data_IF_448253580906
#
_entry.id   IF_448253580906
#
_cell.length_a   1.000
_cell.length_b   1.000
_cell.length_c   1.000
_cell.angle_alpha   90.00
_cell.angle_beta   90.00
_cell.angle_gamma   90.00
#
_symmetry.space_group_name_H-M   'P 1'
#
loop_
_entity.id
_entity.type
_entity.pdbx_description
1 polymer ?
#
# COMPACT_ATOMS: atom_id res chain seq x y z
N UNK A 1 31.03 0.92 -8.16
CA UNK A 1 30.08 0.62 -9.67
C UNK A 1 29.85 1.57 -9.92
N UNK A 2 29.40 1.37 -11.35
CA UNK A 2 28.15 2.70 -11.72
C UNK A 2 27.10 2.14 -11.25
N UNK A 3 26.37 3.26 -11.64
CA UNK A 3 24.13 2.83 -10.88
C UNK A 3 24.22 2.22 -11.69
N UNK A 4 23.97 2.65 -13.30
CA UNK A 4 23.41 1.97 -14.02
C UNK A 4 23.52 0.30 -13.83
N UNK A 5 24.83 -0.30 -13.15
CA UNK A 5 25.30 -1.68 -12.76
C UNK A 5 24.18 -2.50 -11.55
N UNK A 6 24.70 -1.39 -10.67
CA UNK A 6 23.61 -1.59 -9.30
C UNK A 6 22.27 -2.01 -9.91
N UNK A 7 21.84 -0.91 -10.47
CA UNK A 7 19.93 -0.88 -10.98
C UNK A 7 20.06 -2.68 -12.16
N UNK A 8 20.93 -2.99 -12.75
CA UNK A 8 20.69 -3.86 -13.98
C UNK A 8 21.00 -5.11 -13.25
N UNK A 9 21.41 -5.20 -11.97
CA UNK A 9 21.51 -6.43 -10.95
C UNK A 9 20.15 -6.75 -10.36
N UNK A 10 19.96 -5.53 -9.52
CA UNK A 10 19.01 -5.16 -8.61
C UNK A 10 17.71 -5.36 -9.53
N UNK A 11 16.99 -5.16 -10.62
CA UNK A 11 16.00 -5.88 -11.63
C UNK A 11 16.15 -7.25 -12.13
N UNK A 12 17.62 -7.80 -12.66
CA UNK A 12 17.95 -8.81 -12.71
C UNK A 12 17.73 -10.43 -11.12
N UNK A 13 17.72 -9.50 -10.09
CA UNK A 13 16.94 -10.29 -9.19
C UNK A 13 15.95 -10.30 -8.76
N UNK A 14 14.91 -9.32 -9.02
CA UNK A 14 13.76 -9.15 -9.10
C UNK A 14 12.86 -9.68 -9.82
N UNK A 15 13.80 -9.98 -11.06
CA UNK A 15 12.98 -10.81 -12.36
C UNK A 15 13.34 -12.45 -12.02
N UNK A 16 14.42 -12.34 -11.38
CA UNK A 16 14.65 -14.46 -11.30
C UNK A 16 13.74 -14.40 -9.81
N UNK A 17 12.93 -13.87 -9.51
CA UNK A 17 12.23 -14.27 -7.50
C UNK A 17 11.24 -15.21 -8.52
N UNK A 18 10.92 -16.21 -7.26
CA UNK A 18 10.00 -17.34 -7.76
C UNK A 18 8.15 -16.67 -7.36
N UNK A 19 8.12 -15.24 -6.91
CA UNK A 19 6.68 -14.96 -7.39
C UNK A 19 7.08 -14.02 -8.57
N UNK A 20 7.75 -13.71 -8.87
CA UNK A 20 7.80 -12.83 -10.66
C UNK A 20 7.47 -14.26 -11.33
N UNK A 21 7.90 -15.25 -11.15
CA UNK A 21 7.79 -16.48 -12.14
C UNK A 21 6.53 -17.47 -12.30
N UNK A 22 5.71 -16.09 -11.02
CA UNK A 22 4.07 -16.45 -11.22
C UNK A 22 3.44 -15.14 -11.62
N UNK A 23 4.08 -14.50 -12.17
CA UNK A 23 3.40 -13.02 -12.87
C UNK A 23 2.08 -13.27 -13.53
N UNK A 24 2.69 -14.46 -14.26
CA UNK A 24 1.51 -15.02 -15.71
C UNK A 24 0.40 -15.82 -15.06
N UNK A 25 0.43 -16.07 -13.64
CA UNK A 25 -0.31 -16.81 -13.20
C UNK A 25 -1.17 -15.90 -12.25
N UNK A 26 -2.41 -16.91 -12.04
CA UNK A 26 -3.27 -16.76 -11.01
C UNK A 26 -3.23 -16.48 -10.05
N UNK A 27 -3.26 -15.80 -8.95
CA UNK A 27 -2.75 -15.87 -7.66
C UNK A 27 -3.54 -17.04 -6.79
N UNK A 28 -2.99 -17.35 -5.81
CA UNK A 28 -3.41 -18.50 -5.24
C UNK A 28 -5.07 -18.24 -4.65
N UNK A 29 -5.90 -19.01 -4.17
CA UNK A 29 -6.83 -18.59 -2.89
C UNK A 29 -6.47 -17.91 -2.12
N UNK A 30 -5.30 -18.51 -1.47
CA UNK A 30 -4.38 -18.48 -0.05
C UNK A 30 -4.31 -17.10 -0.35
N UNK A 31 -2.72 -16.62 -1.24
CA UNK A 31 -2.58 -15.42 -1.57
C UNK A 31 -3.73 -14.42 -1.16
N UNK A 32 -4.40 -14.80 -2.09
CA UNK A 32 -5.50 -13.64 -2.51
C UNK A 32 -6.16 -13.48 -0.82
N UNK A 33 -6.38 -14.61 0.13
CA UNK A 33 -7.42 -14.31 1.15
C UNK A 33 -6.05 -13.65 1.75
N UNK A 34 -4.86 -13.94 2.46
CA UNK A 34 -3.88 -13.35 2.57
C UNK A 34 -3.79 -12.06 3.15
N UNK A 35 -3.73 -11.54 1.70
CA UNK A 35 -3.87 -9.94 1.15
C UNK A 35 -5.22 -9.44 1.66
N UNK A 36 -6.09 -9.68 1.16
CA UNK A 36 -7.47 -9.42 1.52
C UNK A 36 -7.72 -8.98 3.21
N UNK A 37 -7.34 -9.75 3.77
CA UNK A 37 -7.14 -9.92 5.20
C UNK A 37 -6.20 -9.06 6.17
N UNK A 38 -4.93 -8.88 5.90
CA UNK A 38 -3.84 -8.27 5.68
C UNK A 38 -3.59 -6.68 5.40
N UNK A 39 -3.82 -6.59 4.45
CA UNK A 39 -4.37 -5.12 3.92
C UNK A 39 -6.34 -4.83 3.83
N UNK A 40 -6.90 -5.79 4.29
CA UNK A 40 -8.61 -5.11 3.94
C UNK A 40 -8.64 -4.95 2.26
N UNK A 41 -8.36 -5.27 1.69
CA UNK A 41 -8.65 -5.45 0.15
C UNK A 41 -9.58 -6.13 -0.22
N UNK A 42 -10.46 -5.59 -1.18
CA UNK A 42 -11.64 -6.65 -1.88
C UNK A 42 -10.92 -7.32 -2.79
N UNK A 43 -11.48 -8.89 -2.89
CA UNK A 43 -10.69 -10.13 -3.83
C UNK A 43 -10.06 -9.15 -4.92
N UNK A 44 -10.66 -8.74 -5.91
CA UNK A 44 -10.49 -8.37 -7.18
C UNK A 44 -9.14 -7.40 -6.82
N UNK A 45 -9.17 -6.75 -6.24
CA UNK A 45 -7.64 -6.00 -5.89
C UNK A 45 -6.75 -6.58 -4.87
N UNK A 46 -6.67 -7.65 -4.24
CA UNK A 46 -5.74 -8.23 -4.02
C UNK A 46 -5.07 -9.21 -5.19
N UNK A 47 -6.05 -9.45 -6.02
CA UNK A 47 -5.63 -10.31 -7.04
C UNK A 47 -5.27 -9.62 -8.12
N UNK A 48 -5.53 -7.98 -8.56
CA UNK A 48 -4.63 -7.27 -9.43
C UNK A 48 -3.39 -6.65 -8.54
N UNK A 49 -3.25 -6.51 -7.26
CA UNK A 49 -2.06 -5.41 -6.36
C UNK A 49 -0.84 -6.52 -6.59
N UNK A 50 -1.29 -8.26 -6.47
CA UNK A 50 -0.36 -9.31 -6.48
C UNK A 50 -0.18 -9.40 -7.88
N UNK A 51 -0.68 -9.26 -8.71
CA UNK A 51 -0.09 -9.58 -10.57
C UNK A 51 0.41 -8.41 -10.37
N UNK A 52 0.51 -7.53 -10.28
CA UNK A 52 0.92 -5.68 -10.61
C UNK A 52 2.30 -6.06 -9.69
N UNK A 53 2.60 -6.48 -8.49
CA UNK A 53 3.69 -6.46 -7.81
C UNK A 53 4.78 -7.72 -8.56
N UNK A 54 4.17 -8.94 -8.82
CA UNK A 54 4.65 -10.05 -9.58
C UNK A 54 5.42 -9.36 -10.83
N UNK A 55 4.58 -8.72 -11.82
CA UNK A 55 5.28 -8.07 -12.77
C UNK A 55 6.46 -7.09 -12.35
N UNK A 56 6.45 -6.23 -11.49
CA UNK A 56 6.77 -5.50 -11.74
C UNK A 56 8.72 -5.98 -11.45
N UNK A 57 9.27 -5.76 -12.69
CA UNK A 57 10.92 -6.16 -12.39
C UNK A 57 11.93 -4.66 -11.66
N UNK A 58 10.96 -3.59 -11.17
CA UNK A 58 11.98 -2.38 -10.88
C UNK A 58 11.24 -1.93 -9.72
N UNK A 59 10.58 -3.41 -9.02
CA UNK A 59 10.40 -3.32 -7.18
C UNK A 59 11.85 -3.07 -6.41
N UNK A 60 11.42 -3.02 -5.20
CA UNK A 60 12.76 -2.74 -4.66
C UNK A 60 12.24 -4.02 -3.91
N UNK A 61 13.31 -5.36 -3.25
CA UNK A 61 13.03 -6.42 -2.65
C UNK A 61 13.78 -6.44 -1.74
N UNK A 62 13.26 -7.19 -0.45
CA UNK A 62 14.03 -7.10 0.91
C UNK A 62 15.06 -8.54 0.32
N UNK A 63 16.31 -8.38 1.10
CA UNK A 63 17.53 -9.73 1.01
C UNK A 63 16.35 -11.03 1.50
N UNK A 64 17.43 -12.28 0.61
CA UNK A 64 16.59 -13.07 1.74
C UNK A 64 17.92 -13.53 2.93
N UNK A 65 18.74 -12.66 3.21
CA UNK A 65 18.92 -12.55 4.90
C UNK A 65 18.56 -12.12 5.44
N UNK A 66 18.09 -10.42 4.99
CA UNK A 66 16.82 -9.61 5.68
C UNK A 66 15.61 -11.01 6.14
N UNK A 67 14.98 -11.56 5.25
CA UNK A 67 13.76 -12.04 5.28
C UNK A 67 14.01 -13.22 6.34
N UNK A 68 15.11 -13.41 6.13
CA UNK A 68 15.41 -15.06 7.31
C UNK A 68 15.84 -14.60 8.89
N UNK A 69 15.55 -13.42 8.67
CA UNK A 69 16.57 -12.58 10.25
C UNK A 69 14.50 -12.34 11.07
N UNK A 70 13.35 -11.84 10.44
CA UNK A 70 11.97 -11.52 10.70
C UNK A 70 11.05 -12.52 10.47
N UNK A 71 11.41 -13.48 9.19
CA UNK A 71 10.32 -14.64 9.25
C UNK A 71 9.69 -15.12 9.76
N UNK A 72 10.25 -15.69 10.87
CA UNK A 72 9.39 -16.43 12.00
C UNK A 72 8.52 -14.93 13.03
N UNK A 73 9.22 -13.84 13.03
CA UNK A 73 7.62 -13.09 13.56
C UNK A 73 6.74 -12.47 12.40
N UNK A 74 7.34 -12.26 11.33
CA UNK A 74 5.87 -11.92 10.36
C UNK A 74 4.91 -13.11 9.78
N UNK A 75 5.40 -14.14 9.75
CA UNK A 75 4.50 -15.28 9.40
C UNK A 75 3.88 -15.53 11.00
N UNK A 76 4.21 -15.25 11.73
CA UNK A 76 3.21 -15.29 12.81
C UNK A 76 2.29 -14.69 13.19
N UNK A 77 2.35 -12.81 12.14
CA UNK A 77 1.53 -12.43 12.08
C UNK A 77 0.47 -12.28 10.51
N UNK A 78 1.08 -13.66 10.17
CA UNK A 78 0.53 -13.72 8.93
C UNK A 78 0.83 -13.50 7.51
N UNK A 79 1.53 -12.94 7.99
CA UNK A 79 2.64 -12.68 6.43
C UNK A 79 3.24 -13.96 5.71
N UNK A 80 3.42 -13.74 4.56
CA UNK A 80 4.66 -13.91 3.40
C UNK A 80 5.23 -13.09 3.51
N UNK A 81 6.55 -13.56 2.51
CA UNK A 81 7.76 -12.59 2.12
C UNK A 81 7.07 -11.76 0.85
N UNK A 82 6.04 -12.64 0.17
CA UNK A 82 5.37 -11.33 -0.84
C UNK A 82 4.60 -9.87 -0.12
N UNK A 83 3.62 -11.12 0.56
CA UNK A 83 2.81 -9.55 1.48
C UNK A 83 3.84 -8.84 2.70
N UNK A 84 5.29 -9.53 2.88
CA UNK A 84 5.59 -8.29 3.56
C UNK A 84 6.01 -7.34 2.97
N UNK A 85 6.60 -7.66 1.43
CA UNK A 85 7.41 -6.58 0.51
C UNK A 85 6.29 -5.35 0.57
N UNK A 86 4.68 -6.29 -0.06
CA UNK A 86 3.85 -5.51 -0.50
C UNK A 86 3.62 -4.16 0.50
N UNK A 87 3.63 -5.13 2.06
CA UNK A 87 3.90 -3.30 3.28
C UNK A 87 4.76 -2.52 3.55
N UNK A 88 5.62 -2.80 3.05
CA UNK A 88 6.92 -1.71 3.10
C UNK A 88 6.53 -0.71 1.77
N UNK A 89 5.78 -0.75 0.75
CA UNK A 89 5.32 -0.01 -0.35
C UNK A 89 4.17 0.83 -0.43
N UNK A 90 3.42 0.15 1.03
CA UNK A 90 2.03 0.82 1.37
C UNK A 90 1.57 2.33 1.19
N UNK A 91 3.02 3.09 1.50
CA UNK A 91 2.85 4.77 1.43
C UNK A 91 2.81 5.15 -0.29
N UNK A 92 3.62 4.04 -1.06
CA UNK A 92 3.45 4.69 -2.51
C UNK A 92 2.12 4.22 -2.75
N UNK A 93 1.50 2.80 -2.30
CA UNK A 93 0.23 2.96 -2.90
C UNK A 93 -1.00 4.26 -2.90
N UNK A 94 -0.63 4.21 -1.18
CA UNK A 94 -1.88 5.21 -0.99
C UNK A 94 -1.32 6.30 -1.71
N UNK A 95 -0.43 6.82 -1.61
CA UNK A 95 -0.01 7.85 -2.85
C UNK A 95 -1.07 7.83 -4.23
N UNK A 96 -0.63 6.36 -4.72
CA UNK A 96 -1.80 6.31 -5.71
C UNK A 96 -3.19 6.43 -5.90
N UNK A 97 -3.46 5.99 -4.47
CA UNK A 97 -4.79 5.63 -4.37
C UNK A 97 -5.40 7.25 -3.62
N UNK A 98 -4.82 8.41 -3.73
CA UNK A 98 -5.53 9.70 -3.29
C UNK A 98 -5.42 10.14 -4.41
N UNK A 99 -6.39 11.71 -4.35
CA UNK A 99 -6.64 12.36 -5.08
C UNK A 99 -6.83 13.53 -4.22
N UNK A 100 -6.00 15.14 -4.88
CA UNK A 100 -6.73 16.61 -4.47
C UNK A 100 -7.72 17.10 -5.26
N UNK A 101 -8.90 17.89 -4.36
CA UNK A 101 -9.27 18.68 -5.25
C UNK A 101 -10.01 20.08 -4.40
N UNK A 102 -9.98 20.99 -5.43
CA UNK A 102 -10.26 22.11 -4.78
C UNK A 102 -11.69 21.93 -4.03
N UNK A 103 -11.43 22.71 -2.60
CA UNK A 103 -12.82 23.11 -1.70
C UNK A 103 -13.52 23.71 -2.07
N UNK A 104 -13.40 25.00 -2.68
CA UNK A 104 -14.11 26.00 -3.26
C UNK A 104 -13.20 26.49 -4.00
N UNK A 105 -13.95 27.77 -5.18
CA UNK A 105 -13.47 28.19 -6.20
C UNK A 105 -12.12 29.27 -6.23
N UNK A 106 -11.49 28.95 -5.47
CA UNK A 106 -10.43 30.18 -5.24
C UNK A 106 -8.96 28.75 -5.22
N UNK A 107 -7.97 29.46 -5.76
CA UNK A 107 -6.92 29.14 -7.00
C UNK A 107 -5.73 28.43 -5.40
N UNK A 108 -6.40 28.94 -4.11
CA UNK A 108 -5.11 28.95 -3.07
C UNK A 108 -4.61 28.00 -2.94
N UNK A 109 -3.42 26.86 -2.22
CA UNK A 109 -2.87 25.78 -1.82
C UNK A 109 -3.60 25.47 -0.21
N UNK A 110 -4.34 26.23 0.36
CA UNK A 110 -5.08 26.54 2.08
C UNK A 110 -6.64 25.86 1.34
N UNK A 111 -7.30 26.01 0.38
CA UNK A 111 -8.32 25.59 0.07
C UNK A 111 -8.68 23.95 -0.52
N UNK A 112 -7.64 22.93 -0.65
CA UNK A 112 -7.61 22.21 -1.03
C UNK A 112 -8.05 20.79 0.06
N UNK A 113 -9.04 20.17 -0.47
CA UNK A 113 -9.63 18.79 -0.01
C UNK A 113 -8.78 17.79 -0.36
N UNK A 114 -8.56 16.72 0.72
CA UNK A 114 -7.60 15.63 0.28
C UNK A 114 -8.47 13.98 0.55
N UNK A 115 -8.87 13.34 -1.09
CA UNK A 115 -9.39 12.01 -0.78
C UNK A 115 -8.39 10.65 -1.03
N UNK A 116 -8.37 10.47 -0.03
CA UNK A 116 -7.73 8.90 -0.01
C UNK A 116 -8.50 8.04 -0.17
N UNK A 117 -8.48 6.39 -0.58
CA UNK A 117 -9.50 5.84 -0.72
C UNK A 117 -9.09 5.05 0.77
N UNK A 118 -10.20 4.43 1.39
CA UNK A 118 -10.52 3.60 2.88
C UNK A 118 -9.69 2.06 2.28
N UNK A 119 -8.45 1.26 2.60
CA UNK A 119 -8.36 0.50 2.65
C UNK A 119 -6.87 0.28 3.22
N UNK A 120 -6.55 -1.05 3.27
CA UNK A 120 -5.16 -1.17 3.99
C UNK A 120 -5.11 -0.85 5.94
N UNK A 121 -4.02 -0.49 5.78
CA UNK A 121 -3.62 -0.26 7.44
C UNK A 121 -4.62 0.66 7.63
N UNK A 122 -5.57 1.78 6.89
CA UNK A 122 -6.47 2.93 7.07
C UNK A 122 -7.90 2.17 6.87
N UNK A 123 -8.22 0.98 6.59
CA UNK A 123 -9.26 0.60 6.60
C UNK A 123 -10.47 1.35 7.11
N UNK A 124 -10.75 2.15 8.29
CA UNK A 124 -11.66 2.41 8.47
C UNK A 124 -11.44 4.03 9.00
N UNK A 125 -12.23 4.84 9.07
CA UNK A 125 -12.40 6.33 9.51
C UNK A 125 -12.13 6.59 10.77
N UNK A 126 -12.45 5.40 11.93
CA UNK A 126 -11.77 5.69 13.26
C UNK A 126 -9.99 5.06 13.44
N UNK A 127 -9.58 4.31 12.10
CA UNK A 127 -8.33 4.23 12.22
C UNK A 127 -7.52 5.61 11.44
N UNK A 128 -8.55 5.74 10.51
CA UNK A 128 -7.84 7.70 10.08
C UNK A 128 -7.87 8.67 11.52
N UNK A 129 -8.96 9.27 12.06
CA UNK A 129 -9.07 9.98 13.16
C UNK A 129 -7.71 9.30 14.89
N UNK A 130 -7.77 7.81 14.60
CA UNK A 130 -6.71 7.61 15.70
C UNK A 130 -5.29 7.87 14.84
N UNK A 131 -4.56 7.51 14.36
CA UNK A 131 -3.12 8.04 13.26
C UNK A 131 -3.71 9.77 12.89
N UNK A 132 -4.27 10.52 12.50
CA UNK A 132 -4.22 11.84 12.31
C UNK A 132 -4.28 12.52 13.63
N UNK A 133 -4.93 12.16 14.60
CA UNK A 133 -5.16 13.06 15.81
C UNK A 133 -6.27 13.62 15.47
N UNK A 134 -7.54 13.09 14.92
CA UNK A 134 -8.82 13.99 14.82
C UNK A 134 -9.42 13.92 15.43
N UNK A 135 -10.15 15.21 16.09
CA UNK A 135 -11.48 15.36 17.30
C UNK A 135 -12.65 15.01 17.17
N UNK A 136 -13.27 14.47 15.54
CA UNK A 136 -14.83 14.01 15.05
C UNK A 136 -13.52 12.89 14.46
N UNK A 137 -14.71 12.25 13.87
CA UNK A 137 -14.65 10.87 12.53
C UNK A 137 -14.70 12.04 11.33
N UNK A 138 -13.37 11.91 10.49
CA UNK A 138 -13.54 12.28 9.36
C UNK A 138 -14.63 11.94 8.01
N UNK A 139 -14.95 12.70 7.41
CA UNK A 139 -16.11 12.48 6.28
C UNK A 139 -15.59 10.94 5.48
N UNK A 140 -16.90 10.49 5.20
CA UNK A 140 -16.71 9.03 4.79
C UNK A 140 -17.33 9.64 3.18
N UNK A 141 -16.66 9.04 1.59
CA UNK A 141 -17.47 9.07 0.54
C UNK A 141 -17.47 8.46 0.53
N UNK A 142 -18.83 7.63 -0.77
CA UNK A 142 -18.63 6.35 -1.46
C UNK A 142 -18.71 6.82 -3.26
N UNK A 143 -17.67 5.55 -3.66
CA UNK A 143 -18.01 5.68 -5.18
C UNK A 143 -18.36 4.37 -5.60
N UNK A 144 -18.09 3.69 -6.90
CA UNK A 144 -18.45 2.55 -7.58
C UNK A 144 -18.01 2.75 -8.11
N UNK A 145 -16.75 1.39 -8.62
CA UNK A 145 -16.74 1.20 -9.89
C UNK A 145 -16.49 0.22 -10.25
N UNK A 146 -16.54 -0.59 -10.91
CA UNK A 146 -16.72 -2.31 -12.04
C UNK A 146 -16.52 -3.44 -11.21
N UNK A 147 -15.74 -3.15 -10.09
CA UNK A 147 -15.52 -4.02 -8.95
C UNK A 147 -16.23 -4.00 -7.27
N UNK A 148 -16.90 -2.72 -7.43
CA UNK A 148 -18.16 -2.72 -6.44
C UNK A 148 -17.82 -1.54 -5.59
N UNK A 149 -18.73 -1.16 -4.77
CA UNK A 149 -18.17 0.15 -3.74
C UNK A 149 -17.17 0.18 -3.23
N UNK A 150 -16.26 1.49 -3.02
CA UNK A 150 -15.06 1.89 -2.03
C UNK A 150 -15.44 3.01 -2.08
N UNK A 151 -15.00 3.03 -0.68
CA UNK A 151 -14.94 4.18 0.08
C UNK A 151 -13.73 5.23 0.69
N UNK A 152 -13.68 6.62 0.59
CA UNK A 152 -13.03 7.02 0.39
C UNK A 152 -13.11 8.60 1.63
N UNK A 153 -11.95 8.41 2.47
CA UNK A 153 -11.93 9.83 3.30
C UNK A 153 -11.60 10.93 3.10
N UNK A 154 -12.70 12.15 3.40
CA UNK A 154 -12.32 13.10 2.97
C UNK A 154 -11.01 13.90 4.12
N UNK A 155 -10.58 14.98 3.83
CA UNK A 155 -9.32 15.06 4.77
C UNK A 155 -8.39 16.34 4.17
N UNK A 156 -7.76 17.39 5.14
CA UNK A 156 -7.33 18.35 4.53
C UNK A 156 -5.60 17.64 4.66
N UNK A 157 -4.98 19.07 4.29
CA UNK A 157 -3.63 18.81 4.00
C UNK A 157 -2.61 18.48 5.27
N UNK A 158 -3.21 18.94 6.52
CA UNK A 158 -2.71 18.69 7.65
C UNK A 158 -2.49 17.00 8.04
N UNK A 159 -3.81 16.68 8.00
CA UNK A 159 -4.30 15.11 8.01
C UNK A 159 -3.82 14.08 7.26
N UNK A 160 -3.68 14.40 5.78
CA UNK A 160 -3.25 13.64 5.04
C UNK A 160 -1.17 13.52 5.14
N UNK A 161 -0.97 14.79 5.55
CA UNK A 161 0.53 14.66 5.98
C UNK A 161 0.70 13.64 6.75
N UNK A 162 0.35 14.09 8.10
CA UNK A 162 0.19 13.18 9.43
C UNK A 162 0.14 11.58 8.69
N UNK A 163 -1.29 11.32 7.96
CA UNK A 163 -0.86 9.65 7.72
C UNK A 163 -0.11 9.07 7.14
N UNK A 164 0.42 10.45 6.07
CA UNK A 164 1.75 9.40 5.20
C UNK A 164 3.01 9.66 6.01
N UNK A 165 3.04 10.43 7.10
CA UNK A 165 4.02 10.38 7.85
C UNK A 165 4.34 8.97 9.18
N UNK A 166 2.86 8.55 9.15
CA UNK A 166 2.49 7.32 10.16
C UNK A 166 2.99 6.06 9.64
N UNK A 167 2.34 6.20 7.93
CA UNK A 167 2.66 5.26 6.92
C UNK A 167 4.76 5.33 6.52
N UNK A 168 4.92 6.31 6.66
CA UNK A 168 6.34 5.83 6.32
C UNK A 168 7.02 5.50 7.62
N UNK A 169 6.52 6.26 8.94
CA UNK A 169 7.12 5.50 10.45
C UNK A 169 6.41 4.21 10.17
N UNK A 170 5.57 3.64 9.96
CA UNK A 170 5.21 2.19 9.76
C UNK A 170 6.17 1.54 8.93
N UNK A 171 6.19 1.96 7.88
CA UNK A 171 7.36 1.55 6.62
C UNK A 171 8.53 1.04 7.21
N UNK A 172 9.48 2.12 7.99
CA UNK A 172 10.55 2.09 8.54
C UNK A 172 11.23 1.43 9.89
N UNK A 173 10.09 1.40 10.62
CA UNK A 173 9.94 0.17 11.90
C UNK A 173 9.70 -1.03 11.61
N UNK A 174 9.67 -1.73 10.12
CA UNK A 174 9.24 -2.54 9.62
C UNK A 174 10.85 -3.27 8.78
N UNK A 175 11.28 -2.02 8.16
CA UNK A 175 12.69 -2.37 7.92
C UNK A 175 14.29 -2.38 8.32
#
# INVERSE_FOLDING_TARGET
MDATWEEVERMATAASADDAQLASQYPTPETVERWTHLFGYSYMEAVKLISDQRGDVTRERITDDHWALIKDEKEALGYDREAYEHSLQLSQVFKGQSASIPAGGGSDDDDMMFLFRLGGLLKTPEKVKEVAGLEELPVVREGTNEMGVVKFCVVDKDTQKKLEEWLTQHSVLQK
#
